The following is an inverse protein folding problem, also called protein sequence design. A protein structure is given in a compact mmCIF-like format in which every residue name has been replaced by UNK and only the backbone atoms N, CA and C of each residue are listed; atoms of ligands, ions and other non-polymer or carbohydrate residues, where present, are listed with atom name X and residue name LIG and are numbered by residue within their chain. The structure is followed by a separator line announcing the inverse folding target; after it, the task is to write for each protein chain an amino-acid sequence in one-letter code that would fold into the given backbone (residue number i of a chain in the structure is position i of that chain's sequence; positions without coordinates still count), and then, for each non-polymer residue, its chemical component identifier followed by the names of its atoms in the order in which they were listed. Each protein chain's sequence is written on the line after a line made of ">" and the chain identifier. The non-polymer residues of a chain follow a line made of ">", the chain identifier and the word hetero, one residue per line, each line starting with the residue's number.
data_IF_114079642994
#
_entry.id   IF_114079642994
#
_cell.length_a   1.000
_cell.length_b   1.000
_cell.length_c   1.000
_cell.angle_alpha   90.00
_cell.angle_beta   90.00
_cell.angle_gamma   90.00
#
_symmetry.space_group_name_H-M   'P 1'
#
loop_
_entity.id
_entity.type
_entity.pdbx_description
1 polymer ?
#
# COMPACT_ATOMS: atom_id res chain seq x y z
N UNK A 1 20.14 12.96 7.76
CA UNK A 1 19.00 12.28 7.45
C UNK A 1 18.39 11.68 6.58
N UNK A 2 19.86 10.42 5.57
CA UNK A 2 19.91 10.50 4.64
C UNK A 2 19.74 8.67 5.12
N UNK A 3 19.62 8.14 6.63
CA UNK A 3 19.60 6.94 6.77
C UNK A 3 18.30 6.37 7.08
N UNK A 4 17.47 6.66 6.91
CA UNK A 4 15.78 6.90 7.79
C UNK A 4 15.14 5.96 6.62
N UNK A 5 15.40 6.69 4.87
CA UNK A 5 14.35 6.10 4.16
C UNK A 5 14.92 4.70 3.81
N UNK A 6 16.22 3.90 3.86
CA UNK A 6 16.38 2.67 3.86
C UNK A 6 15.37 1.53 4.14
N UNK A 7 14.81 1.81 5.29
CA UNK A 7 13.79 0.72 5.69
C UNK A 7 12.60 0.30 4.56
N UNK A 8 12.46 1.34 3.90
CA UNK A 8 11.32 1.05 2.86
C UNK A 8 11.99 0.87 1.69
N UNK A 9 13.00 1.15 1.66
CA UNK A 9 13.87 0.56 -0.06
C UNK A 9 14.47 -0.84 0.21
N UNK A 10 14.11 -1.46 1.01
CA UNK A 10 15.16 -2.87 1.16
C UNK A 10 14.69 -4.12 -0.25
N UNK A 11 13.43 -3.17 -0.61
CA UNK A 11 12.54 -4.15 -2.16
C UNK A 11 13.60 -3.55 -3.56
N UNK A 12 14.71 -2.97 -3.37
CA UNK A 12 15.70 -2.84 -4.62
C UNK A 12 16.56 -4.18 -5.06
N UNK A 13 16.58 -4.43 -6.59
CA UNK A 13 17.67 -4.77 -7.08
C UNK A 13 17.20 -6.12 -7.71
N UNK A 14 16.94 -5.83 -9.27
CA UNK A 14 17.43 -6.30 -10.36
C UNK A 14 17.11 -5.86 -11.69
N UNK A 15 17.92 -4.88 -12.37
CA UNK A 15 17.48 -4.59 -13.58
C UNK A 15 18.30 -5.27 -14.52
N UNK A 16 17.21 -5.66 -15.69
CA UNK A 16 17.70 -5.66 -16.98
C UNK A 16 16.86 -5.38 -18.22
N UNK A 17 17.00 -4.67 -19.17
CA UNK A 17 15.53 -4.35 -20.23
C UNK A 17 15.81 -5.41 -21.45
N UNK A 18 14.58 -5.68 -21.74
CA UNK A 18 14.30 -6.15 -23.48
C UNK A 18 13.21 -5.52 -23.91
N UNK A 19 13.84 -4.97 -25.26
CA UNK A 19 12.90 -4.32 -26.39
C UNK A 19 11.40 -4.49 -26.46
N UNK A 20 11.13 -3.23 -26.90
CA UNK A 20 9.85 -3.15 -27.40
C UNK A 20 9.31 -4.11 -28.80
N UNK A 21 8.16 -4.50 -29.13
CA UNK A 21 7.32 -4.25 -30.65
C UNK A 21 6.16 -4.00 -30.27
N UNK A 22 5.78 -3.28 -31.03
CA UNK A 22 4.13 -2.42 -31.38
C UNK A 22 3.26 -3.30 -31.74
N UNK A 23 2.06 -2.71 -31.14
CA UNK A 23 0.51 -2.53 -31.87
C UNK A 23 -0.56 -4.40 -31.27
N UNK A 24 -1.75 -3.43 -30.92
CA UNK A 24 -2.97 -3.25 -31.00
C UNK A 24 -3.41 -2.52 -30.10
N UNK A 25 -5.17 -2.50 -30.27
CA UNK A 25 -6.02 -1.11 -29.45
C UNK A 25 -6.53 -1.46 -28.26
N UNK A 26 -6.81 -0.88 -27.61
CA UNK A 26 -7.95 0.26 -26.51
C UNK A 26 -9.10 -0.92 -25.71
N UNK A 27 -8.89 -2.20 -25.71
CA UNK A 27 -10.92 -2.56 -25.64
C UNK A 27 -10.22 -3.48 -23.96
N UNK A 28 -8.91 -3.47 -23.32
CA UNK A 28 -8.73 -4.08 -22.23
C UNK A 28 -9.29 -2.77 -20.75
N UNK A 29 -9.46 -1.60 -21.10
CA UNK A 29 -9.40 -0.60 -20.33
C UNK A 29 -10.58 -0.68 -19.20
N UNK A 30 -11.75 -1.46 -20.38
CA UNK A 30 -13.19 -1.53 -19.61
C UNK A 30 -13.33 -2.99 -18.97
N UNK A 31 -12.50 -4.05 -19.43
CA UNK A 31 -13.01 -5.35 -18.86
C UNK A 31 -12.39 -5.76 -18.00
N UNK A 32 -11.34 -4.98 -17.34
CA UNK A 32 -10.40 -5.56 -16.26
C UNK A 32 -10.96 -4.99 -14.93
N UNK A 33 -12.34 -4.00 -14.79
CA UNK A 33 -12.90 -3.73 -13.36
C UNK A 33 -14.16 -4.31 -12.89
N UNK A 34 -14.11 -5.32 -13.75
CA UNK A 34 -15.54 -5.99 -13.88
C UNK A 34 -15.27 -7.53 -13.17
N UNK A 35 -13.83 -7.88 -13.46
CA UNK A 35 -13.54 -9.30 -13.21
C UNK A 35 -12.93 -9.99 -12.21
N UNK A 36 -12.55 -8.84 -11.04
CA UNK A 36 -11.87 -9.76 -9.79
C UNK A 36 -13.19 -9.72 -8.70
N UNK A 37 -13.86 -8.16 -8.77
CA UNK A 37 -14.86 -8.69 -8.35
C UNK A 37 -15.82 -9.75 -7.79
N UNK A 38 -16.17 -10.11 -9.13
CA UNK A 38 -16.94 -11.58 -8.93
C UNK A 38 -16.25 -12.91 -8.61
N UNK A 39 -14.72 -13.00 -8.55
CA UNK A 39 -14.03 -13.94 -7.90
C UNK A 39 -14.27 -14.09 -7.02
N UNK A 40 -14.49 -12.91 -5.91
CA UNK A 40 -14.53 -13.32 -4.37
C UNK A 40 -15.87 -13.86 -3.99
N UNK A 41 -15.59 -15.28 -3.56
CA UNK A 41 -16.95 -16.40 -2.73
C UNK A 41 -17.33 -16.25 -1.82
N UNK A 42 -16.62 -15.81 -0.76
CA UNK A 42 -16.77 -15.35 0.70
C UNK A 42 -16.13 -14.33 0.99
N UNK A 43 -16.82 -12.85 0.55
CA UNK A 43 -16.15 -11.98 1.35
C UNK A 43 -16.38 -11.74 2.58
N UNK A 44 -16.12 -12.62 3.64
CA UNK A 44 -16.02 -12.76 5.10
C UNK A 44 -14.47 -13.16 5.12
N UNK A 45 -14.17 -13.88 4.02
CA UNK A 45 -12.98 -14.49 4.14
C UNK A 45 -11.70 -13.96 3.81
N UNK A 46 -11.25 -12.98 5.01
CA UNK A 46 -10.00 -11.75 4.24
C UNK A 46 -8.70 -12.44 3.64
N UNK A 47 -8.48 -13.56 3.76
CA UNK A 47 -7.30 -14.46 2.71
C UNK A 47 -7.71 -14.64 1.48
N UNK A 48 -9.05 -15.00 1.17
CA UNK A 48 -9.65 -15.06 -0.41
C UNK A 48 -9.57 -13.63 -0.95
N UNK A 49 -9.78 -12.62 0.11
CA UNK A 49 -9.98 -10.79 -0.48
C UNK A 49 -8.73 -10.34 -0.56
N UNK A 50 -7.74 -11.05 -0.38
CA UNK A 50 -6.68 -10.27 0.01
C UNK A 50 -5.93 -11.41 -1.67
N UNK A 51 -5.78 -12.31 -1.32
CA UNK A 51 -5.58 -13.68 -2.51
C UNK A 51 -6.43 -12.68 -4.15
N UNK A 52 -7.26 -12.81 -4.36
CA UNK A 52 -7.97 -12.20 -5.84
C UNK A 52 -7.54 -10.50 -5.37
N UNK A 53 -7.05 -9.42 -4.86
CA UNK A 53 -6.48 -8.20 -5.20
C UNK A 53 -5.16 -8.39 -5.63
N UNK A 54 -4.36 -9.25 -5.16
CA UNK A 54 -3.15 -9.57 -5.41
C UNK A 54 -3.46 -10.06 -6.75
N UNK A 55 -3.75 -10.90 -7.16
CA UNK A 55 -4.01 -11.62 -8.18
C UNK A 55 -4.53 -10.59 -9.10
N UNK A 56 -4.96 -9.57 -8.78
CA UNK A 56 -5.39 -8.71 -9.64
C UNK A 56 -4.36 -7.69 -10.14
N UNK A 57 -3.70 -7.45 -9.01
CA UNK A 57 -2.58 -6.86 -9.12
C UNK A 57 -1.62 -7.20 -10.08
N UNK A 58 -1.45 -8.56 -9.91
CA UNK A 58 -0.19 -9.09 -11.00
C UNK A 58 -0.84 -9.35 -12.50
N UNK A 59 -1.67 -9.21 -12.47
CA UNK A 59 -2.69 -9.16 -14.11
C UNK A 59 -2.19 -7.85 -14.36
N UNK A 60 -2.55 -6.58 -13.84
CA UNK A 60 -1.72 -5.76 -14.75
C UNK A 60 -0.55 -5.41 -14.60
N UNK A 61 0.19 -5.92 -13.68
CA UNK A 61 1.76 -5.78 -13.72
C UNK A 61 2.31 -6.52 -15.41
N UNK A 62 1.72 -7.36 -15.59
CA UNK A 62 1.97 -8.10 -16.65
C UNK A 62 1.64 -7.35 -18.07
N UNK A 63 0.66 -6.51 -18.40
CA UNK A 63 0.38 -6.37 -19.24
C UNK A 63 1.29 -4.97 -19.57
N UNK A 64 2.02 -5.43 -20.94
CA UNK A 64 3.50 -4.69 -21.62
C UNK A 64 2.53 -3.39 -22.05
N UNK A 65 2.05 -3.27 -21.91
CA UNK A 65 1.60 -1.82 -23.06
C UNK A 65 1.13 -0.58 -22.44
N UNK A 66 0.90 -0.96 -21.06
CA UNK A 66 0.15 0.25 -20.15
C UNK A 66 1.37 1.07 -19.84
N UNK A 67 1.16 2.43 -20.06
CA UNK A 67 2.29 3.30 -19.40
C UNK A 67 2.26 3.14 -17.82
N UNK A 68 3.55 3.64 -16.66
CA UNK A 68 3.52 3.74 -15.71
C UNK A 68 2.39 4.45 -15.40
N UNK A 69 1.97 5.60 -15.42
CA UNK A 69 0.71 6.30 -14.86
C UNK A 69 -0.67 5.88 -14.90
N UNK A 70 -0.86 5.01 -16.01
CA UNK A 70 -2.40 4.41 -15.85
C UNK A 70 -1.95 2.78 -15.28
N UNK A 71 -1.15 2.26 -15.11
CA UNK A 71 -0.75 1.48 -14.24
C UNK A 71 -1.17 1.72 -12.72
N UNK A 72 -0.59 2.24 -12.13
CA UNK A 72 -0.40 3.17 -11.29
C UNK A 72 -2.14 3.67 -10.90
N UNK A 73 -2.75 4.42 -11.73
CA UNK A 73 -4.38 4.52 -11.58
C UNK A 73 -4.99 3.37 -11.33
N UNK A 74 -4.87 2.34 -12.13
CA UNK A 74 -5.79 0.93 -12.25
C UNK A 74 -4.97 0.42 -10.74
N UNK A 75 -4.11 0.19 -10.19
CA UNK A 75 -3.61 -0.07 -9.30
C UNK A 75 -4.16 0.37 -8.00
N UNK A 76 -4.65 1.56 -7.81
CA UNK A 76 -4.72 2.23 -6.82
C UNK A 76 -6.28 2.07 -6.95
N UNK A 77 -7.37 1.92 -7.75
CA UNK A 77 -8.73 1.72 -7.90
C UNK A 77 -8.60 -0.21 -7.48
N UNK A 78 -7.95 -0.74 -7.46
CA UNK A 78 -7.98 -2.31 -6.99
C UNK A 78 -7.35 -2.19 -5.40
N UNK A 79 -6.39 -1.39 -5.05
CA UNK A 79 -5.73 -1.62 -3.69
C UNK A 79 -6.28 -0.58 -2.84
N UNK A 80 -6.66 0.79 -3.39
CA UNK A 80 -7.17 1.84 -2.71
C UNK A 80 -7.96 1.51 -1.59
N UNK A 81 -9.63 0.97 -2.04
CA UNK A 81 -10.54 0.67 -1.26
C UNK A 81 -10.05 -0.34 -0.20
N UNK A 82 -9.12 -0.97 -0.03
CA UNK A 82 -8.80 -2.09 0.73
C UNK A 82 -8.09 -1.47 1.84
N UNK A 83 -7.88 -0.11 2.33
CA UNK A 83 -7.26 0.59 3.01
C UNK A 83 -8.17 1.36 3.84
N UNK A 84 -7.98 1.32 5.58
CA UNK A 84 -8.14 1.66 6.29
C UNK A 84 -7.54 2.91 6.41
N UNK A 85 -7.70 4.51 5.50
CA UNK A 85 -6.78 4.94 5.71
C UNK A 85 -6.74 6.55 6.64
N UNK A 86 -7.91 6.07 7.22
CA UNK A 86 -8.51 6.96 7.96
C UNK A 86 -7.98 6.40 9.60
N UNK A 87 -7.53 4.80 9.92
CA UNK A 87 -7.34 4.65 11.21
C UNK A 87 -5.97 4.57 11.06
N UNK A 88 -5.17 4.36 9.89
CA UNK A 88 -4.15 4.13 9.18
C UNK A 88 -3.17 6.08 9.86
N UNK A 89 -4.12 7.09 9.46
CA UNK A 89 -3.58 8.11 9.90
C UNK A 89 -3.69 8.54 11.47
N UNK A 90 -4.62 7.97 12.32
CA UNK A 90 -4.89 8.20 13.58
C UNK A 90 -3.51 7.57 14.02
N UNK A 91 -3.12 6.21 13.55
CA UNK A 91 -2.45 5.27 14.13
C UNK A 91 -1.29 6.00 14.11
N UNK A 92 -0.79 6.41 12.95
CA UNK A 92 0.46 6.97 12.61
C UNK A 92 1.17 8.56 13.03
N UNK A 93 0.01 8.88 13.38
CA UNK A 93 -0.22 10.61 13.85
C UNK A 93 0.05 10.52 15.74
N UNK A 94 -0.82 8.79 15.82
CA UNK A 94 -0.92 9.06 17.53
C UNK A 94 -1.79 9.33 18.39
N UNK A 95 -2.73 8.88 19.36
CA UNK A 95 -3.49 9.54 19.52
C UNK A 95 -3.56 11.04 20.42
N UNK A 96 -2.72 11.33 21.21
CA UNK A 96 -2.20 12.58 21.49
C UNK A 96 -2.17 13.58 20.51
N UNK A 97 -1.47 13.79 19.80
CA UNK A 97 -1.36 14.24 17.88
C UNK A 97 -2.74 14.21 17.73
N UNK A 98 -3.31 13.29 17.17
CA UNK A 98 -4.80 13.16 16.80
C UNK A 98 -5.67 14.15 17.04
N UNK A 99 -5.94 14.03 18.51
CA UNK A 99 -7.15 14.72 19.15
C UNK A 99 -6.63 16.20 18.91
N UNK A 100 -5.66 16.91 19.26
CA UNK A 100 -5.17 18.43 18.72
C UNK A 100 -5.81 18.84 17.69
N UNK A 101 -5.62 17.93 16.64
CA UNK A 101 -6.20 18.36 15.21
C UNK A 101 -7.56 18.53 15.14
N UNK A 102 -8.12 19.70 14.77
CA UNK A 102 -9.29 20.04 14.16
C UNK A 102 -9.97 19.05 13.05
N UNK A 103 -11.54 18.86 13.20
CA UNK A 103 -12.17 17.69 12.61
C UNK A 103 -11.31 17.92 10.82
N UNK A 104 -11.48 19.44 10.27
CA UNK A 104 -10.58 19.87 8.69
C UNK A 104 -9.36 19.56 9.11
N UNK A 105 -8.92 19.65 9.90
CA UNK A 105 -6.92 19.37 9.64
C UNK A 105 -7.03 17.62 10.08
N UNK A 106 -7.84 17.00 10.53
CA UNK A 106 -7.41 15.40 10.38
C UNK A 106 -8.00 14.82 9.21
N UNK A 107 -8.98 15.38 8.07
CA UNK A 107 -9.09 15.08 6.85
C UNK A 107 -8.01 15.70 5.80
N UNK A 108 -7.91 16.65 5.87
CA UNK A 108 -6.31 17.25 5.50
C UNK A 108 -5.27 16.17 5.75
N UNK A 109 -5.00 15.90 6.88
CA UNK A 109 -4.05 14.96 6.74
C UNK A 109 -3.92 13.77 6.38
N UNK A 110 -5.33 12.88 6.57
CA UNK A 110 -5.60 11.67 6.19
C UNK A 110 -5.82 11.64 4.60
N UNK A 111 -6.12 12.52 4.19
CA UNK A 111 -5.79 12.72 2.80
C UNK A 111 -4.29 12.68 1.84
N UNK A 112 -3.75 14.05 2.68
CA UNK A 112 -2.05 14.04 2.59
C UNK A 112 -1.77 12.42 2.54
N UNK A 113 -1.54 11.87 3.67
CA UNK A 113 -0.84 11.08 4.09
C UNK A 113 -1.49 9.63 3.15
N UNK A 114 -2.47 9.48 3.33
CA UNK A 114 -3.20 8.78 1.98
C UNK A 114 -2.26 8.48 0.48
N UNK A 115 -2.26 10.00 0.39
CA UNK A 115 -1.65 10.02 -0.83
C UNK A 115 -0.24 9.97 -1.23
N UNK A 116 0.68 10.27 0.06
CA UNK A 116 2.19 9.46 0.65
C UNK A 116 2.22 8.46 0.44
N UNK A 117 1.35 7.80 0.99
CA UNK A 117 1.52 6.32 1.04
C UNK A 117 1.15 5.60 -0.36
N UNK A 118 0.60 5.37 -1.17
CA UNK A 118 0.21 5.23 -2.21
C UNK A 118 1.48 5.97 -3.41
N UNK A 119 1.31 6.84 -3.41
CA UNK A 119 2.82 7.53 -4.23
C UNK A 119 3.86 6.75 -3.62
N UNK A 120 4.65 6.45 -2.58
CA UNK A 120 5.57 5.43 -1.92
C UNK A 120 5.16 3.76 -2.58
N UNK A 121 4.46 3.27 -2.58
CA UNK A 121 3.75 1.93 -2.66
C UNK A 121 3.73 1.58 -3.90
N UNK A 122 3.00 2.52 -4.78
CA UNK A 122 2.65 2.54 -6.41
C UNK A 122 3.90 2.38 -7.23
N UNK A 123 4.84 3.42 -6.83
CA UNK A 123 5.99 3.21 -7.69
C UNK A 123 6.82 1.86 -7.32
N UNK A 124 6.46 1.32 -6.38
CA UNK A 124 7.53 -0.18 -5.98
C UNK A 124 6.60 -1.26 -6.51
N UNK A 125 5.73 -0.84 -6.41
CA UNK A 125 4.53 -2.53 -7.03
C UNK A 125 4.80 -2.33 -8.50
N UNK A 126 5.11 -1.51 -9.06
CA UNK A 126 5.04 -1.17 -10.67
C UNK A 126 6.41 -1.62 -11.07
N UNK A 127 7.74 -1.86 -10.39
CA UNK A 127 8.86 -2.78 -11.01
C UNK A 127 8.42 -4.59 -10.24
N UNK A 128 7.38 -4.97 -10.17
CA UNK A 128 7.43 -6.08 -9.65
C UNK A 128 7.11 -6.85 -11.57
N UNK A 129 7.40 -8.05 -11.59
CA UNK A 129 7.03 -8.06 -13.07
C UNK A 129 6.86 -9.60 -12.62
N UNK A 130 7.47 -10.61 -11.83
CA UNK A 130 7.51 -12.05 -12.13
C UNK A 130 7.28 -12.86 -10.86
N UNK A 131 7.21 -12.20 -9.80
CA UNK A 131 7.26 -12.51 -8.16
C UNK A 131 6.01 -13.57 -8.10
N UNK A 132 6.61 -14.51 -7.20
CA UNK A 132 5.72 -15.67 -6.47
C UNK A 132 4.65 -15.02 -5.66
N UNK A 133 3.59 -14.72 -5.10
CA UNK A 133 3.04 -14.45 -3.86
C UNK A 133 2.70 -15.34 -3.60
N UNK A 134 2.87 -16.04 -2.10
CA UNK A 134 2.25 -16.87 -1.00
C UNK A 134 1.94 -16.34 0.49
N UNK A 135 0.34 -16.36 -0.01
CA UNK A 135 -0.41 -15.97 0.64
C UNK A 135 -0.24 -17.18 2.22
N UNK A 136 -0.32 -16.88 3.63
CA UNK A 136 -1.04 -18.00 4.75
C UNK A 136 -2.15 -18.01 5.35
N UNK A 137 -2.48 -18.89 6.23
CA UNK A 137 -3.67 -18.98 6.62
C UNK A 137 -3.76 -17.53 7.36
N UNK A 138 -4.82 -16.23 7.63
CA UNK A 138 -5.32 -15.66 8.62
C UNK A 138 -5.14 -16.25 9.85
N UNK A 139 -4.25 -15.54 11.05
CA UNK A 139 -4.00 -15.38 12.34
C UNK A 139 -5.02 -14.41 12.90
N UNK A 140 -5.64 -14.98 14.09
CA UNK A 140 -6.58 -13.97 15.04
C UNK A 140 -5.24 -12.97 15.99
N UNK A 141 -5.88 -12.20 15.48
CA UNK A 141 -5.89 -10.68 16.00
C UNK A 141 -6.21 -10.59 17.60
N UNK A 142 -6.31 -9.21 18.48
CA UNK A 142 -6.76 -8.55 19.49
C UNK A 142 -8.07 -7.70 18.70
N UNK A 143 -7.61 -7.40 17.37
CA UNK A 143 -8.29 -6.59 16.55
C UNK A 143 -8.63 -6.81 15.57
N UNK A 144 -9.10 -7.96 14.69
CA UNK A 144 -9.02 -8.83 13.61
C UNK A 144 -7.70 -9.41 13.77
N UNK A 145 -7.50 -9.65 12.23
CA UNK A 145 -6.64 -10.91 11.80
C UNK A 145 -5.41 -10.29 11.08
N UNK A 146 -4.00 -11.08 11.34
CA UNK A 146 -2.90 -10.87 10.64
C UNK A 146 -3.00 -11.70 9.62
N UNK A 147 -2.47 -10.94 7.75
CA UNK A 147 -2.08 -12.09 7.03
C UNK A 147 -0.99 -12.33 6.38
N UNK A 148 0.34 -13.20 6.69
CA UNK A 148 1.44 -13.12 6.01
C UNK A 148 1.66 -13.51 4.77
N UNK A 149 2.38 -12.53 3.73
CA UNK A 149 2.34 -13.17 2.43
C UNK A 149 4.10 -12.94 2.39
N UNK A 150 4.44 -14.38 1.59
CA UNK A 150 5.76 -14.44 1.25
C UNK A 150 6.04 -14.07 -0.13
N UNK A 151 6.39 -13.19 -0.45
CA UNK A 151 7.03 -12.61 -1.73
C UNK A 151 8.19 -13.27 -2.34
N UNK A 152 8.16 -14.23 -3.10
CA UNK A 152 9.40 -14.92 -4.10
C UNK A 152 9.57 -13.83 -4.83
N UNK A 153 11.50 -13.75 -5.13
CA UNK A 153 11.56 -13.25 -6.60
C UNK A 153 12.89 -13.92 -7.03
N UNK A 154 12.94 -14.80 -7.46
CA UNK A 154 13.68 -15.82 -7.59
C UNK A 154 14.29 -16.41 -6.09
N UNK A 155 15.77 -16.53 -5.78
CA UNK A 155 16.19 -16.89 -4.34
C UNK A 155 15.69 -15.86 -3.10
N UNK A 156 15.32 -14.93 -3.86
CA UNK A 156 14.93 -14.14 -2.17
C UNK A 156 13.80 -14.09 -2.05
N UNK A 157 13.15 -14.13 -0.90
CA UNK A 157 12.12 -14.13 0.35
C UNK A 157 12.39 -12.73 0.41
N UNK A 158 10.94 -12.29 0.78
CA UNK A 158 10.53 -11.97 1.51
C UNK A 158 8.97 -11.51 2.17
N UNK A 159 9.07 -11.26 3.57
CA UNK A 159 7.90 -11.48 4.07
C UNK A 159 7.34 -10.40 4.56
N UNK A 160 5.80 -10.15 4.30
CA UNK A 160 4.95 -9.05 4.54
C UNK A 160 3.89 -9.10 5.02
N UNK A 161 3.07 -9.21 6.33
CA UNK A 161 2.30 -8.73 7.01
C UNK A 161 1.11 -7.84 6.64
N UNK A 162 0.37 -8.66 6.80
CA UNK A 162 -0.86 -7.55 6.72
C UNK A 162 -2.32 -7.72 7.75
N UNK A 163 -2.02 -6.20 8.58
CA UNK A 163 -2.95 -6.23 9.70
C UNK A 163 -3.95 -5.77 9.13
N UNK A 164 -5.16 -6.64 9.17
CA UNK A 164 -6.66 -6.41 8.75
C UNK A 164 -8.14 -6.70 9.97
N UNK A 165 -8.69 -5.36 9.99
CA UNK A 165 -10.38 -5.35 10.46
C UNK A 165 -11.18 -5.39 9.96
N UNK A 166 -12.52 -5.72 10.45
CA UNK A 166 -13.75 -5.11 10.09
C UNK A 166 -13.90 -4.04 10.56
N UNK A 167 -14.52 -3.17 9.13
CA UNK A 167 -14.99 -2.10 9.10
C UNK A 167 -16.12 -2.46 8.91
N UNK A 168 -17.68 -2.01 9.22
CA UNK A 168 -18.75 -3.09 9.00
C UNK A 168 -18.96 -4.12 8.80
N UNK A 169 -19.39 -4.20 7.68
CA UNK A 169 -19.02 -5.97 6.87
C UNK A 169 -18.25 -5.78 6.14
N UNK A 170 -17.04 -5.03 5.89
CA UNK A 170 -15.77 -4.63 5.01
C UNK A 170 -14.67 -5.09 6.10
N UNK A 171 -13.51 -6.50 5.38
CA UNK A 171 -12.03 -6.37 6.08
C UNK A 171 -11.64 -5.44 5.48
N UNK A 172 -10.66 -4.21 6.26
CA UNK A 172 -9.87 -2.98 5.88
C UNK A 172 -8.48 -3.72 6.10
N UNK A 173 -7.57 -3.26 5.39
CA UNK A 173 -6.08 -3.30 5.68
C UNK A 173 -5.87 -1.55 6.55
N UNK A 174 -5.53 -1.87 8.35
CA UNK A 174 -4.98 -0.66 8.43
C UNK A 174 -3.21 -0.49 9.40
N UNK A 175 -2.69 -1.92 8.58
CA UNK A 175 -1.19 -1.67 8.91
C UNK A 175 -0.72 -2.74 8.21
N UNK A 176 0.91 -2.34 7.46
CA UNK A 176 1.43 -3.44 6.89
C UNK A 176 2.87 -3.58 7.29
N UNK A 177 3.54 -4.55 7.79
CA UNK A 177 4.83 -4.88 8.41
C UNK A 177 5.24 -5.32 7.17
N UNK A 178 6.76 -4.74 6.99
CA UNK A 178 7.67 -5.47 5.88
C UNK A 178 8.74 -5.61 7.14
N UNK A 179 9.34 -6.76 6.76
CA UNK A 179 10.77 -7.70 7.28
C UNK A 179 10.24 -7.32 8.64
N UNK A 180 9.30 -7.27 9.40
CA UNK A 180 9.27 -6.98 10.94
C UNK A 180 8.91 -5.60 11.35
N UNK A 181 9.04 -4.96 10.01
CA UNK A 181 8.99 -2.91 10.02
C UNK A 181 7.58 -2.94 9.86
N UNK A 182 6.73 -2.49 11.00
CA UNK A 182 5.71 -1.52 10.69
C UNK A 182 5.75 -0.13 9.87
N UNK A 183 4.98 -0.32 8.75
CA UNK A 183 4.93 1.09 8.07
C UNK A 183 4.18 2.54 9.32
N UNK A 184 3.13 2.47 9.26
CA UNK A 184 2.49 3.27 10.75
C UNK A 184 3.59 3.46 11.54
N UNK A 185 4.51 2.51 12.47
CA UNK A 185 5.37 2.77 13.03
C UNK A 185 6.31 3.77 12.51
N UNK A 186 6.58 3.32 11.41
CA UNK A 186 7.98 3.69 10.48
C UNK A 186 7.47 5.63 10.65
N UNK A 187 6.37 6.07 10.28
CA UNK A 187 5.51 6.97 9.71
C UNK A 187 5.64 8.08 11.44
N UNK A 188 5.01 7.44 12.53
CA UNK A 188 4.70 7.97 13.54
C UNK A 188 6.01 8.39 13.82
N UNK A 189 6.94 7.55 14.46
CA UNK A 189 8.74 8.12 14.47
C UNK A 189 8.86 9.29 13.74
N UNK A 190 8.55 9.61 12.29
CA UNK A 190 9.01 10.79 11.72
C UNK A 190 8.14 11.61 11.86
N UNK A 191 6.92 11.16 11.87
CA UNK A 191 5.42 12.66 12.56
C UNK A 191 6.09 12.86 13.89
N UNK A 192 6.63 12.13 14.72
CA UNK A 192 6.60 12.63 15.90
C UNK A 192 7.94 13.55 16.31
N UNK A 193 8.79 13.42 15.49
CA UNK A 193 10.25 14.10 15.59
C UNK A 193 10.33 15.51 14.62
N UNK A 194 9.03 15.45 13.49
CA UNK A 194 8.54 16.99 12.93
C UNK A 194 8.25 17.77 14.25
N UNK A 195 7.07 16.81 14.40
CA UNK A 195 6.18 18.18 15.33
C UNK A 195 6.47 18.38 16.45
N UNK A 196 7.78 17.66 17.21
CA UNK A 196 8.56 18.34 18.36
C UNK A 196 9.37 19.23 17.65
N UNK A 197 9.69 19.47 16.60
CA UNK A 197 10.58 20.49 15.90
C UNK A 197 9.88 21.87 15.47
N UNK A 198 8.93 21.89 14.80
CA UNK A 198 8.37 22.44 14.10
C UNK A 198 6.26 22.70 14.29
N UNK A 199 5.85 21.51 14.89
CA UNK A 199 4.50 21.23 15.08
C UNK A 199 3.68 21.21 13.95
N UNK A 200 2.56 21.51 14.15
CA UNK A 200 1.50 20.97 12.97
C UNK A 200 1.64 21.24 11.92
N UNK A 201 2.48 23.28 11.47
CA UNK A 201 2.08 23.44 10.62
C UNK A 201 3.60 22.62 9.45
N UNK A 202 4.34 22.63 10.31
CA UNK A 202 5.81 21.76 9.51
C UNK A 202 4.98 20.11 8.68
N UNK A 203 4.61 19.93 9.60
CA UNK A 203 3.49 18.14 9.35
C UNK A 203 3.26 18.52 7.97
N UNK A 204 2.21 19.36 8.24
CA UNK A 204 1.05 20.00 6.28
C UNK A 204 2.12 19.88 5.61
N UNK A 205 3.60 20.84 5.96
CA UNK A 205 4.17 21.73 4.89
C UNK A 205 5.03 20.73 4.19
N UNK A 206 5.64 19.54 5.44
CA UNK A 206 6.03 18.25 4.74
C UNK A 206 5.59 17.16 3.98
N UNK A 207 4.30 17.21 4.36
CA UNK A 207 3.28 15.97 3.87
C UNK A 207 3.07 16.73 2.28
N UNK A 208 2.79 18.05 2.04
CA UNK A 208 2.56 18.58 0.77
C UNK A 208 3.63 18.21 -0.34
N UNK A 209 5.01 18.60 0.42
CA UNK A 209 6.07 18.52 -0.94
C UNK A 209 6.37 17.14 -1.54
N UNK A 210 6.52 16.82 -2.76
CA UNK A 210 6.84 15.56 -3.27
C UNK A 210 8.14 14.86 -2.54
N UNK A 211 7.36 13.25 -2.59
CA UNK A 211 9.04 12.60 -1.67
C UNK A 211 10.02 12.73 -3.10
N UNK A 212 11.00 13.72 -2.61
CA UNK A 212 12.58 13.42 -3.20
C UNK A 212 13.07 12.01 -2.84
N UNK A 213 13.32 11.35 -4.36
CA UNK A 213 13.90 10.09 -4.42
C UNK A 213 14.73 9.63 -3.30
#
# INVERSE_FOLDING_TARGET
>A
MKKLCCAIIALLIINQPLKADCNEPNSAHEQSQTTWETAIKDPNNPNELLQVKCDAVLKVLQVKDLDKKTKAEILDKIIGPFFDFELMSKLSLGKANWNKLTDSEQKKFTELFAKRLKNAYLDQITRYSNEKLLLKPAEPQKNGVSITMDVLSGEKKKTTVYKVRHLGMQWMVYDVEIEGVSILMTYKAQFDDILKRGGVKDLFSQLEQPQTK
#
